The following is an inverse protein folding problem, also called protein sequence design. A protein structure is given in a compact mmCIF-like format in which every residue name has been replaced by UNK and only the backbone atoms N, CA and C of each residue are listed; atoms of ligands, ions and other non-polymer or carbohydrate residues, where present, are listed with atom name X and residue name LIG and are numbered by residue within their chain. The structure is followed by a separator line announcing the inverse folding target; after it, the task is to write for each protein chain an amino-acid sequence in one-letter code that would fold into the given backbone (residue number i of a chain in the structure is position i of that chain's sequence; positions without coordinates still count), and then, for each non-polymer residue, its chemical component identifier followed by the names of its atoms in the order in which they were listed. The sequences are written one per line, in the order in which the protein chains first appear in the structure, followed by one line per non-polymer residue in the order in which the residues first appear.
data_IF_920150769832
#
_entry.id   IF_920150769832
#
_cell.length_a   1.000
_cell.length_b   1.000
_cell.length_c   1.000
_cell.angle_alpha   90.00
_cell.angle_beta   90.00
_cell.angle_gamma   90.00
#
_symmetry.space_group_name_H-M   'P 1'
#
loop_
_entity.id
_entity.type
_entity.pdbx_description
1 polymer ?
#
# COMPACT_ATOMS: atom_id res chain seq x y z
N UNK A 1 9.77 -5.75 -0.71
CA UNK A 1 8.44 -5.74 0.57
C UNK A 1 8.61 -4.33 1.86
N UNK A 2 7.74 -4.04 1.58
CA UNK A 2 7.68 -2.66 2.06
C UNK A 2 6.90 -2.90 3.67
N UNK A 3 7.15 -2.05 4.67
CA UNK A 3 6.89 -2.36 5.94
C UNK A 3 5.59 -1.71 5.86
N UNK A 4 4.26 -2.45 5.93
CA UNK A 4 3.16 -1.30 6.01
C UNK A 4 2.61 -0.54 6.97
N UNK A 5 3.35 -0.25 8.04
CA UNK A 5 3.33 1.09 9.08
C UNK A 5 3.93 2.30 8.14
N UNK A 6 5.29 1.90 7.45
CA UNK A 6 5.76 2.65 6.61
C UNK A 6 4.99 3.48 5.49
N UNK A 7 4.59 2.79 4.87
CA UNK A 7 3.11 2.98 3.62
C UNK A 7 2.34 3.43 4.28
N UNK A 8 1.24 2.86 5.49
CA UNK A 8 0.55 4.14 6.14
C UNK A 8 0.95 5.19 6.49
N UNK A 9 1.65 6.00 6.60
CA UNK A 9 2.51 7.01 7.25
C UNK A 9 2.85 8.28 5.46
N UNK A 10 3.51 7.00 4.53
CA UNK A 10 3.76 7.85 3.39
C UNK A 10 2.20 8.12 2.72
N UNK A 11 1.35 7.84 3.05
CA UNK A 11 -0.18 7.92 2.50
C UNK A 11 -1.09 8.82 3.74
N UNK A 12 -0.14 9.02 4.64
CA UNK A 12 -0.87 9.63 5.83
C UNK A 12 -2.77 9.15 5.95
N UNK A 13 -2.22 7.91 5.98
CA UNK A 13 -3.62 7.31 6.46
C UNK A 13 -3.91 7.78 7.81
N UNK A 14 -5.52 8.08 7.81
CA UNK A 14 -5.76 8.48 9.26
C UNK A 14 -6.32 7.17 9.86
N UNK A 15 -6.60 5.90 9.92
CA UNK A 15 -6.94 4.76 10.77
C UNK A 15 -5.77 3.89 10.86
N UNK A 16 -6.04 2.79 11.90
CA UNK A 16 -5.01 2.13 12.20
C UNK A 16 -4.19 1.29 11.00
N UNK A 17 -2.93 1.18 10.70
CA UNK A 17 -1.93 0.48 9.74
C UNK A 17 -2.65 -1.22 9.27
N UNK A 18 -3.92 -1.71 10.65
CA UNK A 18 -4.29 -2.73 10.31
C UNK A 18 -5.02 -2.39 9.28
N UNK A 19 -5.97 -1.68 9.46
CA UNK A 19 -7.39 -1.51 8.54
C UNK A 19 -7.41 -1.02 7.01
N UNK A 20 -5.94 -0.53 6.77
CA UNK A 20 -5.51 -0.37 5.90
C UNK A 20 -4.86 -1.72 4.84
N UNK A 21 -4.76 -2.83 5.27
CA UNK A 21 -4.58 -4.25 4.97
C UNK A 21 -5.71 -4.65 4.67
N UNK A 22 -7.05 -4.35 5.15
CA UNK A 22 -7.93 -5.11 5.10
C UNK A 22 -8.55 -4.76 2.56
N UNK A 23 -8.05 -3.88 2.17
CA UNK A 23 -7.82 -3.71 1.06
C UNK A 23 -6.58 -4.40 0.13
N UNK A 24 -5.81 -5.15 0.84
CA UNK A 24 -4.45 -6.15 0.30
C UNK A 24 -5.07 -7.43 0.21
N UNK A 25 -4.89 -7.90 -0.89
CA UNK A 25 -5.35 -9.38 -1.05
C UNK A 25 -4.07 -10.23 -0.38
N UNK A 26 -4.97 -11.57 0.54
CA UNK A 26 -4.05 -12.06 1.78
C UNK A 26 -2.51 -12.47 0.84
N UNK A 27 -2.30 -13.30 0.01
CA UNK A 27 -1.20 -13.08 -1.16
C UNK A 27 -0.16 -12.17 -0.71
N UNK A 28 -0.43 -10.84 -0.83
CA UNK A 28 0.18 -9.82 -1.28
C UNK A 28 0.03 -8.67 0.09
N UNK A 29 0.52 -9.29 1.37
CA UNK A 29 0.48 -9.03 2.63
C UNK A 29 1.34 -10.75 3.67
N UNK A 30 1.98 -10.23 4.25
CA UNK A 30 2.88 -11.04 5.29
C UNK A 30 3.28 -10.79 6.39
N UNK A 31 3.04 -11.54 7.50
CA UNK A 31 3.83 -10.82 8.83
C UNK A 31 4.91 -11.44 9.09
N UNK A 32 5.92 -10.60 9.39
CA UNK A 32 6.99 -11.19 9.88
C UNK A 32 7.75 -10.43 11.35
N UNK A 33 8.43 -11.45 11.48
CA UNK A 33 9.27 -10.86 12.82
C UNK A 33 10.67 -10.04 12.94
N UNK A 34 10.65 -8.59 13.58
CA UNK A 34 11.57 -8.07 13.36
C UNK A 34 12.20 -8.05 14.71
N UNK A 35 13.49 -8.13 14.61
CA UNK A 35 14.25 -7.66 15.48
C UNK A 35 14.84 -6.03 16.61
N UNK A 36 14.11 -5.49 16.79
CA UNK A 36 13.84 -4.24 16.74
C UNK A 36 14.21 -3.77 18.42
N UNK A 37 15.26 -3.11 18.73
CA UNK A 37 15.06 -2.12 20.37
C UNK A 37 15.43 -3.50 21.08
N UNK A 38 16.10 -4.60 21.12
CA UNK A 38 16.15 -5.82 22.17
C UNK A 38 14.87 -6.95 22.28
N UNK A 39 13.85 -6.46 21.52
CA UNK A 39 12.84 -6.93 20.93
C UNK A 39 12.18 -7.54 19.85
N UNK A 40 11.76 -8.74 19.92
CA UNK A 40 11.01 -9.40 18.65
C UNK A 40 9.49 -8.29 18.42
N UNK A 41 9.36 -8.02 17.04
CA UNK A 41 7.91 -7.73 16.80
C UNK A 41 7.55 -7.85 15.70
N UNK A 42 6.10 -8.96 15.86
CA UNK A 42 5.26 -9.13 14.47
C UNK A 42 4.64 -7.53 13.83
N UNK A 43 5.78 -7.53 12.64
CA UNK A 43 4.72 -6.46 11.76
C UNK A 43 3.98 -7.05 10.48
N UNK A 44 3.60 -6.10 9.90
CA UNK A 44 2.69 -6.40 8.39
C UNK A 44 4.05 -5.79 7.23
N UNK A 45 4.21 -6.84 6.12
CA UNK A 45 5.02 -6.24 5.01
C UNK A 45 3.43 -6.52 4.03
N UNK A 46 4.09 -5.55 2.94
CA UNK A 46 3.58 -5.89 1.76
C UNK A 46 4.47 -6.17 0.84
N UNK A 47 4.04 -6.68 -0.17
CA UNK A 47 5.16 -6.77 -1.38
C UNK A 47 4.88 -5.47 -2.34
N UNK A 48 5.22 -5.73 -3.30
CA UNK A 48 5.01 -4.33 -4.73
C UNK A 48 3.92 -4.52 -4.89
N UNK A 49 2.88 -5.31 -5.42
CA UNK A 49 1.59 -5.62 -6.18
C UNK A 49 0.90 -5.02 -4.54
N UNK A 50 0.66 -5.18 -3.37
CA UNK A 50 -0.09 -5.22 -1.92
C UNK A 50 0.33 -3.75 -1.48
N UNK A 51 1.25 -3.11 -2.04
CA UNK A 51 1.69 -1.41 -1.90
C UNK A 51 1.01 -0.82 -3.18
N UNK A 52 0.84 -1.35 -4.67
CA UNK A 52 0.02 -0.73 -5.50
C UNK A 52 -1.50 -0.96 -4.89
N UNK A 53 -2.23 -1.89 -4.43
CA UNK A 53 -3.18 -2.29 -4.10
C UNK A 53 -3.97 -1.29 -3.40
N UNK A 54 -2.71 -0.58 -2.06
CA UNK A 54 -3.29 0.28 -1.35
C UNK A 54 -3.05 1.65 -1.82
N UNK A 55 -2.03 1.41 -2.69
CA UNK A 55 -2.06 3.35 -4.16
C UNK A 55 -3.23 3.66 -4.37
N UNK A 56 -3.43 2.61 -5.04
CA UNK A 56 -4.83 2.47 -5.89
C UNK A 56 -5.74 2.95 -5.49
N UNK A 57 -6.00 2.48 -4.12
CA UNK A 57 -7.54 2.65 -3.14
C UNK A 57 -7.37 3.64 -2.36
N UNK A 58 -6.43 4.49 -2.15
CA UNK A 58 -6.13 5.70 -1.47
C UNK A 58 -7.02 6.88 -2.37
N UNK A 59 -7.57 7.52 -1.23
CA UNK A 59 -7.93 8.88 -1.82
C UNK A 59 -6.93 10.10 -1.55
N UNK A 60 -5.44 9.90 -0.59
CA UNK A 60 -4.75 10.88 -0.14
C UNK A 60 -4.03 11.61 -1.70
N UNK A 61 -3.40 12.99 -1.38
CA UNK A 61 -3.10 13.58 -2.53
C UNK A 61 -1.86 12.88 -3.03
N UNK A 62 -0.77 12.09 -1.90
CA UNK A 62 0.48 11.58 -2.72
C UNK A 62 -0.04 10.48 -3.84
N UNK A 63 -1.57 9.43 -3.12
CA UNK A 63 -1.69 8.15 -4.01
C UNK A 63 -2.40 8.26 -4.91
N UNK A 64 -2.99 9.82 -5.02
CA UNK A 64 -3.78 10.47 -6.28
C UNK A 64 -2.42 10.89 -7.26
N UNK A 65 -1.53 11.72 -7.21
CA UNK A 65 -0.30 12.06 -7.70
C UNK A 65 0.65 10.78 -8.37
N UNK A 66 1.11 9.68 -7.50
CA UNK A 66 0.96 8.74 -7.94
C UNK A 66 0.04 7.83 -9.56
N UNK A 67 -1.08 7.56 -9.39
CA UNK A 67 -2.07 7.28 -9.89
C UNK A 67 -1.87 8.57 -11.19
N UNK A 68 -2.14 9.49 -11.25
CA UNK A 68 -1.52 10.67 -12.35
C UNK A 68 -0.13 9.70 -13.03
N UNK A 69 0.71 9.64 -12.78
CA UNK A 69 1.85 9.34 -13.63
C UNK A 69 2.19 8.31 -13.36
N UNK A 70 1.48 7.01 -13.38
CA UNK A 70 1.13 5.66 -13.75
C UNK A 70 0.45 5.85 -14.91
N UNK A 71 -0.83 6.52 -15.21
CA UNK A 71 -1.64 7.10 -16.33
C UNK A 71 -0.85 7.90 -17.48
N UNK A 72 0.55 8.66 -17.09
CA UNK A 72 0.65 8.88 -18.33
C UNK A 72 2.09 8.04 -18.51
N UNK A 73 2.42 6.74 -17.79
CA UNK A 73 3.42 5.86 -18.38
C UNK A 73 2.48 4.79 -19.16
N UNK A 74 1.33 5.04 -18.37
CA UNK A 74 0.45 3.72 -19.33
C UNK A 74 -0.88 4.19 -19.96
N UNK A 75 -0.60 5.36 -21.15
CA UNK A 75 -1.44 5.83 -21.75
C UNK A 75 -2.58 5.34 -22.30
N UNK A 76 -2.49 3.36 -22.47
CA UNK A 76 -3.88 2.83 -23.26
C UNK A 76 -4.17 1.13 -23.03
N UNK A 77 -3.90 1.55 -21.35
CA UNK A 77 -4.65 0.66 -20.88
C UNK A 77 -6.48 0.30 -20.65
N UNK A 78 -6.69 0.72 -22.21
CA UNK A 78 -7.91 1.00 -21.93
C UNK A 78 -8.92 -0.09 -21.71
N UNK A 79 -9.79 0.60 -20.32
CA UNK A 79 -11.21 0.23 -19.82
C UNK A 79 -11.54 0.49 -18.62
N UNK A 80 -10.82 1.12 -17.92
CA UNK A 80 -10.91 1.80 -16.80
C UNK A 80 -11.52 3.41 -17.03
N UNK A 81 -12.37 4.09 -17.59
CA UNK A 81 -13.42 4.41 -17.34
C UNK A 81 -14.50 5.25 -17.04
N UNK A 82 -15.06 3.76 -16.78
CA UNK A 82 -16.34 4.00 -16.31
C UNK A 82 -16.50 2.61 -15.38
N UNK A 83 -16.13 2.73 -14.00
CA UNK A 83 -17.13 1.93 -12.63
C UNK A 83 -16.93 3.12 -11.91
#
# INVERSE_FOLDING_TARGET
MFLAKDVAEWIEYDGRTGQMLSVVDESEKLMHTIYASGQNREMWFLTEDGLYEVLMQSRKPIAREFKREVKHILPNVGGVTRL
#
